data_IF_858934632216
#
_entry.id   IF_858934632216
#
_cell.length_a   1.000
_cell.length_b   1.000
_cell.length_c   1.000
_cell.angle_alpha   90.00
_cell.angle_beta   90.00
_cell.angle_gamma   90.00
#
_symmetry.space_group_name_H-M   'P 1'
#
loop_
_entity.id
_entity.type
_entity.pdbx_description
1 polymer ?
#
# COMPACT_ATOMS: atom_id res chain seq x y z
N UNK A 1 2.69 -76.77 -28.79
CA UNK A 1 1.73 -77.58 -28.70
C UNK A 1 0.27 -76.82 -27.94
N UNK A 2 -0.40 -77.00 -28.61
CA UNK A 2 -1.70 -76.61 -28.49
C UNK A 2 -2.36 -76.85 -26.79
N UNK A 3 -2.94 -76.27 -26.64
CA UNK A 3 -4.84 -76.08 -26.36
C UNK A 3 -5.06 -74.90 -25.76
N UNK A 4 -5.57 -73.69 -26.07
CA UNK A 4 -6.79 -73.33 -26.24
C UNK A 4 -7.79 -74.18 -25.25
N UNK A 5 -8.53 -73.65 -24.28
CA UNK A 5 -9.82 -73.49 -23.37
C UNK A 5 -10.95 -72.95 -23.83
N UNK A 6 -12.13 -73.41 -23.75
CA UNK A 6 -13.08 -72.32 -25.10
C UNK A 6 -14.41 -72.03 -23.81
N UNK A 7 -15.00 -71.13 -24.10
CA UNK A 7 -16.12 -70.29 -23.73
C UNK A 7 -16.80 -71.09 -22.58
N UNK A 8 -17.22 -70.12 -21.85
CA UNK A 8 -18.93 -70.12 -21.74
C UNK A 8 -19.61 -68.42 -21.02
N UNK A 9 -20.83 -68.66 -22.22
CA UNK A 9 -21.48 -66.95 -21.67
C UNK A 9 -21.89 -66.99 -20.38
N UNK A 10 -22.31 -65.67 -19.54
CA UNK A 10 -23.47 -65.92 -19.35
C UNK A 10 -23.50 -64.22 -18.11
N UNK A 11 -24.55 -63.37 -18.61
CA UNK A 11 -25.00 -62.06 -17.96
C UNK A 11 -24.44 -60.74 -17.40
N UNK A 12 -24.58 -59.92 -18.13
CA UNK A 12 -25.61 -58.61 -17.83
C UNK A 12 -24.98 -58.59 -16.45
N UNK A 13 -24.02 -57.51 -16.37
CA UNK A 13 -24.84 -56.07 -15.40
C UNK A 13 -24.01 -55.06 -16.10
N UNK A 14 -25.01 -53.90 -16.68
CA UNK A 14 -24.92 -52.60 -17.07
C UNK A 14 -24.68 -51.34 -16.17
N UNK A 15 -24.09 -51.17 -15.11
CA UNK A 15 -23.80 -50.04 -14.47
C UNK A 15 -23.79 -49.08 -15.49
N UNK A 16 -25.01 -48.55 -15.78
CA UNK A 16 -24.56 -47.13 -16.44
C UNK A 16 -24.26 -46.26 -15.11
N UNK A 17 -23.26 -45.75 -15.60
CA UNK A 17 -22.07 -44.28 -14.40
C UNK A 17 -22.85 -43.42 -15.17
N UNK A 18 -23.71 -42.53 -14.23
CA UNK A 18 -23.95 -41.37 -14.05
C UNK A 18 -22.63 -40.30 -13.60
N UNK A 19 -22.24 -40.31 -15.09
CA UNK A 19 -21.33 -38.91 -14.91
C UNK A 19 -22.27 -38.12 -14.75
N UNK A 20 -22.22 -37.61 -13.24
CA UNK A 20 -22.55 -35.80 -12.30
C UNK A 20 -21.25 -35.00 -13.10
N UNK A 21 -20.94 -34.38 -13.69
CA UNK A 21 -20.52 -33.09 -14.45
C UNK A 21 -21.14 -32.41 -13.40
N UNK A 22 -20.57 -32.26 -11.68
CA UNK A 22 -20.97 -30.89 -11.12
C UNK A 22 -19.96 -29.97 -12.15
N UNK A 23 -20.98 -28.48 -12.56
CA UNK A 23 -19.86 -27.45 -12.89
C UNK A 23 -20.01 -26.63 -11.51
N UNK A 24 -18.17 -26.72 -11.36
CA UNK A 24 -18.17 -25.71 -10.45
C UNK A 24 -18.11 -24.58 -10.78
N UNK A 25 -19.68 -23.87 -10.74
CA UNK A 25 -19.92 -22.22 -10.94
C UNK A 25 -18.77 -21.58 -9.74
N UNK A 26 -17.50 -20.82 -10.54
CA UNK A 26 -16.86 -20.43 -9.64
C UNK A 26 -17.57 -19.33 -9.20
N UNK A 27 -17.51 -19.36 -7.88
CA UNK A 27 -17.87 -18.07 -6.88
C UNK A 27 -17.20 -16.80 -7.41
N UNK A 28 -17.02 -16.46 -8.16
CA UNK A 28 -16.32 -14.90 -8.08
C UNK A 28 -16.45 -14.20 -7.28
N UNK A 29 -16.40 -13.63 -5.82
CA UNK A 29 -16.97 -12.59 -5.62
C UNK A 29 -16.56 -11.46 -6.00
N UNK A 30 -17.60 -11.30 -6.74
CA UNK A 30 -17.91 -9.98 -7.65
C UNK A 30 -17.87 -9.06 -6.03
N UNK A 31 -16.84 -8.35 -5.98
CA UNK A 31 -16.62 -7.30 -5.14
C UNK A 31 -17.44 -6.33 -5.79
N UNK A 32 -18.60 -5.93 -5.11
CA UNK A 32 -19.53 -4.42 -5.80
C UNK A 32 -18.37 -3.46 -5.67
N UNK A 33 -18.56 -2.65 -6.68
CA UNK A 33 -17.77 -1.70 -6.91
C UNK A 33 -18.06 -0.73 -5.55
N UNK A 34 -17.87 -1.08 -4.34
CA UNK A 34 -17.28 0.03 -3.36
C UNK A 34 -16.35 0.85 -3.40
N UNK A 35 -16.67 2.35 -3.86
CA UNK A 35 -15.94 3.54 -4.25
C UNK A 35 -15.22 3.86 -3.34
N UNK A 36 -13.46 4.36 -3.76
CA UNK A 36 -12.91 4.85 -2.58
C UNK A 36 -13.20 5.14 -1.34
N UNK A 37 -13.35 4.58 -0.29
CA UNK A 37 -13.82 4.73 1.14
C UNK A 37 -12.83 5.86 1.78
N UNK A 38 -12.36 6.84 1.72
CA UNK A 38 -11.75 8.39 1.67
C UNK A 38 -12.00 8.31 3.46
N UNK A 39 -11.07 8.07 4.41
CA UNK A 39 -11.57 7.86 6.02
C UNK A 39 -12.01 9.47 6.05
N UNK A 40 -12.76 9.07 7.08
CA UNK A 40 -13.34 10.94 7.73
C UNK A 40 -12.05 11.68 8.46
N UNK A 41 -12.12 12.84 7.75
CA UNK A 41 -11.14 13.49 8.26
C UNK A 41 -11.10 13.64 9.77
N UNK A 42 -10.54 13.55 10.38
CA UNK A 42 -10.42 13.93 12.20
C UNK A 42 -9.75 15.34 12.11
N UNK A 43 -10.41 16.27 10.53
CA UNK A 43 -9.56 17.72 10.75
C UNK A 43 -11.51 18.31 10.37
N UNK A 44 -11.31 19.20 10.67
CA UNK A 44 -12.82 20.46 10.15
C UNK A 44 -12.43 20.43 8.43
N UNK A 45 -13.96 20.78 7.86
CA UNK A 45 -14.04 21.11 6.76
C UNK A 45 -13.26 22.63 6.08
N UNK A 46 -13.30 23.79 7.45
CA UNK A 46 -12.18 25.07 7.02
C UNK A 46 -10.88 24.60 6.86
N UNK A 47 -10.19 23.32 7.81
CA UNK A 47 -8.63 22.80 7.34
C UNK A 47 -8.51 22.60 6.19
N UNK A 48 -9.77 21.76 5.46
CA UNK A 48 -9.41 21.05 3.86
C UNK A 48 -9.52 22.74 3.28
N UNK A 49 -10.62 22.85 3.47
CA UNK A 49 -10.52 24.29 2.42
C UNK A 49 -9.00 25.30 2.32
N UNK A 50 -8.24 25.75 3.96
CA UNK A 50 -7.17 26.36 4.25
C UNK A 50 -6.26 25.66 3.41
N UNK A 51 -6.15 23.92 3.20
CA UNK A 51 -5.45 23.21 2.51
C UNK A 51 -5.71 23.42 0.88
N UNK A 52 -6.98 22.89 0.83
CA UNK A 52 -7.07 23.75 -0.95
C UNK A 52 -6.98 25.34 -1.65
N UNK A 53 -6.79 25.86 -0.97
CA UNK A 53 -6.08 27.33 -1.02
C UNK A 53 -4.59 27.46 -1.35
N UNK A 54 -3.89 26.08 -1.15
CA UNK A 54 -2.52 26.08 -0.92
C UNK A 54 -2.34 25.13 -1.90
N UNK A 55 -3.07 23.95 -2.25
CA UNK A 55 -3.02 22.97 -2.64
C UNK A 55 -4.06 22.60 -3.62
N UNK A 56 -4.62 23.08 -4.49
CA UNK A 56 -6.04 23.08 -5.48
C UNK A 56 -6.18 22.42 -6.08
N UNK A 57 -5.26 21.47 -6.85
CA UNK A 57 -5.86 20.57 -7.90
C UNK A 57 -4.60 19.08 -7.51
N UNK A 58 -5.43 17.88 -8.28
CA UNK A 58 -4.56 16.86 -8.31
C UNK A 58 -3.17 16.71 -8.43
N UNK A 59 -2.65 17.47 -9.55
CA UNK A 59 -1.31 17.50 -9.44
C UNK A 59 -0.02 18.48 -8.73
N UNK A 60 -1.15 19.69 -7.91
CA UNK A 60 -0.14 19.92 -6.62
C UNK A 60 -0.09 18.91 -6.06
N UNK A 61 -0.66 18.31 -5.34
CA UNK A 61 -0.34 17.01 -4.81
C UNK A 61 0.45 16.29 -5.27
N UNK A 62 1.42 16.52 -6.53
CA UNK A 62 2.34 15.89 -6.83
C UNK A 62 3.48 16.23 -6.95
N UNK A 63 3.53 17.47 -6.79
CA UNK A 63 4.49 18.41 -6.53
C UNK A 63 4.99 18.20 -5.27
N UNK A 64 5.89 17.55 -5.25
CA UNK A 64 6.91 17.52 -3.46
C UNK A 64 7.72 18.90 -2.87
N UNK A 65 7.75 19.80 -3.81
CA UNK A 65 8.25 21.44 -3.06
C UNK A 65 6.84 21.84 -2.78
N UNK A 66 5.67 22.03 -3.54
CA UNK A 66 4.18 22.38 -3.10
C UNK A 66 3.73 21.82 -1.91
N UNK A 67 3.82 20.42 -1.29
CA UNK A 67 3.25 20.16 -0.51
C UNK A 67 4.63 20.10 0.83
N UNK A 68 5.73 20.06 0.92
CA UNK A 68 6.66 20.85 2.00
C UNK A 68 6.14 21.98 1.73
N UNK A 69 5.64 22.91 1.40
CA UNK A 69 5.50 24.32 1.28
C UNK A 69 4.06 24.20 2.18
N UNK A 70 3.27 23.84 1.97
CA UNK A 70 1.98 23.43 2.52
C UNK A 70 2.40 23.08 4.04
N UNK A 71 3.01 22.38 4.05
CA UNK A 71 3.41 21.49 5.19
C UNK A 71 3.74 22.66 6.26
N UNK A 72 5.25 24.18 5.79
CA UNK A 72 5.44 24.75 6.75
C UNK A 72 4.60 25.62 6.79
N UNK A 73 4.22 25.96 5.75
CA UNK A 73 2.66 27.04 6.06
C UNK A 73 2.02 26.69 7.31
N UNK A 74 1.42 25.29 7.60
CA UNK A 74 0.33 24.81 8.19
C UNK A 74 1.46 24.67 9.83
N UNK A 75 2.35 24.42 9.79
CA UNK A 75 3.04 24.65 11.14
C UNK A 75 3.52 25.89 11.16
N UNK A 76 3.63 26.92 10.42
CA UNK A 76 3.91 28.29 11.17
C UNK A 76 2.31 29.10 11.78
N UNK A 77 1.03 28.34 11.10
CA UNK A 77 0.02 28.56 11.86
C UNK A 77 -0.51 27.43 12.63
N UNK A 78 0.90 27.13 12.75
CA UNK A 78 0.73 26.24 14.84
C UNK A 78 -0.06 25.13 14.61
N UNK A 79 -0.36 24.21 13.84
CA UNK A 79 -1.04 22.85 13.52
C UNK A 79 0.23 21.91 13.90
N UNK A 80 -0.32 20.71 14.57
CA UNK A 80 0.32 19.65 14.28
C UNK A 80 1.03 18.80 13.77
N UNK A 81 1.77 18.03 13.33
CA UNK A 81 1.90 17.02 12.45
C UNK A 81 0.99 16.17 12.67
N UNK A 82 -0.04 15.95 13.17
CA UNK A 82 -0.88 14.56 12.55
C UNK A 82 -1.95 15.61 12.17
N UNK A 83 -1.99 16.73 12.66
CA UNK A 83 -3.21 17.19 12.18
C UNK A 83 -2.88 17.72 10.50
N UNK A 84 -1.42 18.23 10.24
CA UNK A 84 -1.03 18.68 8.66
C UNK A 84 -1.35 17.18 8.13
N UNK A 85 -0.67 15.98 8.52
CA UNK A 85 -1.06 15.16 7.60
C UNK A 85 -2.61 14.89 7.45
N UNK A 86 -3.59 14.64 8.26
CA UNK A 86 -4.74 13.90 8.13
C UNK A 86 -5.57 15.17 6.97
N UNK A 87 -4.66 16.30 7.23
CA UNK A 87 -5.72 17.48 6.30
C UNK A 87 -5.57 17.71 5.05
N UNK A 88 -3.76 17.30 4.88
CA UNK A 88 -3.45 16.81 3.30
C UNK A 88 -3.98 15.85 2.77
N UNK A 89 -4.31 14.49 3.20
CA UNK A 89 -4.90 13.35 3.07
C UNK A 89 -6.23 13.34 2.48
N UNK A 90 -6.82 14.06 4.06
CA UNK A 90 -8.26 14.72 3.44
C UNK A 90 -8.68 15.57 2.59
N UNK A 91 -8.13 16.31 2.35
CA UNK A 91 -7.90 17.34 1.18
C UNK A 91 -8.32 16.35 -0.29
N UNK A 92 -6.61 15.46 -0.57
CA UNK A 92 -5.93 14.85 -1.87
C UNK A 92 -7.22 13.79 -1.61
N UNK A 93 -7.58 12.81 -1.02
CA UNK A 93 -8.68 11.72 -1.17
C UNK A 93 -9.74 12.15 -2.50
N UNK A 94 -10.84 13.14 -2.01
CA UNK A 94 -11.48 13.30 -2.89
C UNK A 94 -10.84 13.56 -4.75
N UNK A 95 -9.89 14.47 -4.39
CA UNK A 95 -9.38 14.55 -5.61
C UNK A 95 -9.04 13.34 -6.50
N UNK A 96 -8.51 12.19 -5.64
CA UNK A 96 -8.26 11.18 -6.25
C UNK A 96 -9.47 10.39 -6.72
N UNK A 97 -10.41 10.35 -6.01
CA UNK A 97 -11.86 9.69 -5.97
C UNK A 97 -12.89 10.25 -7.44
N UNK A 98 -12.31 11.71 -8.14
CA UNK A 98 -12.90 12.08 -8.70
C UNK A 98 -11.86 12.11 -10.48
N UNK A 99 -11.11 11.55 -9.96
CA UNK A 99 -9.61 11.00 -11.10
C UNK A 99 -10.23 10.56 -12.53
N UNK A 100 -10.74 10.72 -13.56
CA UNK A 100 -10.95 9.82 -13.91
C UNK A 100 -9.91 8.95 -14.83
N UNK A 101 -10.29 7.48 -14.72
CA UNK A 101 -8.96 6.30 -15.58
C UNK A 101 -8.59 5.93 -14.71
N UNK A 102 -8.00 6.32 -13.50
CA UNK A 102 -8.49 5.13 -12.37
C UNK A 102 -9.09 4.30 -12.00
N UNK A 103 -8.45 2.73 -12.07
CA UNK A 103 -9.07 2.22 -11.16
C UNK A 103 -9.09 2.52 -9.67
N UNK A 104 -9.99 1.87 -8.85
CA UNK A 104 -10.19 2.07 -7.39
C UNK A 104 -8.57 1.18 -7.19
N UNK A 105 -8.18 0.22 -7.26
CA UNK A 105 -6.73 -0.32 -6.67
C UNK A 105 -5.64 1.07 -7.29
N UNK A 106 -5.47 1.85 -8.56
CA UNK A 106 -4.43 2.77 -8.47
C UNK A 106 -5.08 4.05 -7.69
N UNK A 107 -6.57 4.17 -7.23
CA UNK A 107 -7.02 5.22 -6.27
C UNK A 107 -6.46 5.31 -5.43
N UNK A 108 -6.65 3.81 -4.27
CA UNK A 108 -6.03 3.28 -2.98
C UNK A 108 -4.40 3.76 -3.28
N UNK A 109 -3.71 3.13 -4.29
CA UNK A 109 -2.18 3.17 -4.15
C UNK A 109 -1.54 4.66 -4.03
N UNK A 110 -2.29 5.64 -4.95
CA UNK A 110 -2.24 7.28 -5.02
C UNK A 110 -2.67 7.81 -3.37
N UNK A 111 -3.81 7.71 -2.49
CA UNK A 111 -3.75 7.92 -1.34
C UNK A 111 -2.56 7.67 -0.34
N UNK A 112 -2.24 6.46 -0.76
CA UNK A 112 -1.28 5.86 0.03
C UNK A 112 0.05 6.26 0.08
N UNK A 113 0.65 6.41 -1.26
CA UNK A 113 1.35 7.07 -1.75
C UNK A 113 1.58 8.83 -1.57
N UNK A 114 1.03 9.34 -1.18
CA UNK A 114 0.62 10.55 -0.54
C UNK A 114 0.92 10.76 0.97
N UNK A 115 0.15 9.83 1.20
CA UNK A 115 -0.03 9.47 2.99
C UNK A 115 1.09 9.49 3.78
N UNK A 116 2.44 8.34 2.88
CA UNK A 116 3.66 8.03 2.87
C UNK A 116 4.76 9.32 3.02
N UNK A 117 4.24 10.06 1.69
CA UNK A 117 5.01 11.22 1.05
C UNK A 117 4.86 12.81 2.19
N UNK A 118 3.38 12.96 2.37
CA UNK A 118 3.55 13.80 3.91
C UNK A 118 3.78 13.52 5.06
N UNK A 119 3.79 12.22 5.49
CA UNK A 119 4.18 11.73 6.64
C UNK A 119 5.85 12.34 6.77
N UNK A 120 6.55 11.68 5.46
CA UNK A 120 7.80 11.57 5.70
C UNK A 120 8.52 13.30 5.39
N UNK A 121 7.70 14.21 4.42
CA UNK A 121 7.90 15.88 4.34
C UNK A 121 7.81 16.28 5.94
N UNK A 122 6.29 15.91 6.73
CA UNK A 122 6.00 17.00 7.90
C UNK A 122 7.12 16.35 9.02
N UNK A 123 7.70 15.13 9.07
CA UNK A 123 8.37 14.36 10.12
C UNK A 123 10.09 15.04 10.23
N UNK A 124 10.47 15.03 8.53
CA UNK A 124 11.90 15.93 8.07
C UNK A 124 11.97 17.26 8.53
N UNK A 125 10.59 17.80 8.26
CA UNK A 125 10.93 18.96 8.60
C UNK A 125 10.81 19.31 10.47
N UNK A 126 10.23 18.18 11.00
CA UNK A 126 10.38 18.43 12.66
C UNK A 126 12.07 18.30 13.27
N UNK A 127 12.77 17.58 12.66
CA UNK A 127 13.68 17.14 13.00
C UNK A 127 14.99 18.11 12.14
N UNK A 128 15.56 18.85 13.19
CA UNK A 128 16.34 19.96 12.49
C UNK A 128 17.59 18.92 12.82
N UNK A 129 17.76 17.99 13.16
CA UNK A 129 19.24 17.36 12.77
C UNK A 129 18.90 15.80 12.59
N UNK A 130 17.97 15.61 11.97
CA UNK A 130 17.85 14.00 11.06
C UNK A 130 17.20 14.01 9.93
N UNK A 131 17.75 13.30 8.87
CA UNK A 131 17.31 13.11 7.70
C UNK A 131 16.42 11.95 7.28
N UNK A 132 15.46 12.02 6.87
CA UNK A 132 14.83 10.68 6.48
C UNK A 132 15.23 10.56 4.89
N UNK A 133 16.11 9.19 4.94
CA UNK A 133 16.56 8.86 3.45
C UNK A 133 15.78 7.16 3.33
N UNK A 134 14.96 7.25 2.32
CA UNK A 134 13.96 6.25 1.80
C UNK A 134 14.63 5.04 0.77
N UNK A 135 15.13 4.42 0.95
CA UNK A 135 15.61 3.82 -0.25
C UNK A 135 14.33 1.96 -0.23
N UNK A 136 14.43 2.01 -1.73
CA UNK A 136 14.09 0.53 -2.16
C UNK A 136 14.98 -0.55 -2.10
N UNK A 137 14.76 -1.42 -1.03
CA UNK A 137 15.98 -2.50 -0.20
C UNK A 137 15.23 -3.58 -1.71
N UNK A 138 16.38 -4.19 -2.07
CA UNK A 138 15.79 -5.98 -2.42
C UNK A 138 15.06 -6.90 -1.09
N UNK A 139 14.11 -7.57 -1.56
CA UNK A 139 13.89 -8.62 -0.25
C UNK A 139 14.78 -9.23 0.45
N UNK A 140 15.67 -9.71 -0.34
CA UNK A 140 17.23 -10.36 -0.28
C UNK A 140 17.45 -9.86 1.01
N UNK A 141 17.65 -8.60 0.75
CA UNK A 141 18.88 -7.72 1.68
C UNK A 141 17.85 -7.20 2.86
N UNK A 142 16.68 -6.93 2.70
CA UNK A 142 15.85 -6.52 3.88
C UNK A 142 15.56 -7.69 5.20
N UNK A 143 15.77 -8.98 4.35
CA UNK A 143 15.49 -10.46 5.11
C UNK A 143 16.75 -10.18 6.08
N UNK A 144 17.77 -9.86 4.99
CA UNK A 144 19.58 -10.17 5.45
C UNK A 144 19.78 -9.14 6.95
N UNK A 145 18.96 -7.34 6.81
CA UNK A 145 18.72 -6.66 7.76
C UNK A 145 18.17 -7.07 9.33
N UNK A 146 17.08 -7.53 8.77
CA UNK A 146 16.52 -8.07 9.73
C UNK A 146 17.23 -9.36 10.55
N UNK A 147 17.73 -10.08 10.13
CA UNK A 147 18.44 -11.29 10.62
C UNK A 147 19.57 -10.42 11.36
N UNK A 148 19.86 -9.91 11.18
CA UNK A 148 21.35 -9.33 11.83
C UNK A 148 20.85 -8.19 12.57
N UNK A 149 20.17 -7.71 12.38
CA UNK A 149 19.97 -6.55 13.29
C UNK A 149 18.58 -7.25 15.13
N UNK A 150 18.19 -8.57 14.92
CA UNK A 150 17.78 -9.51 15.67
C UNK A 150 19.22 -10.18 16.61
N UNK A 151 19.67 -10.41 15.09
CA UNK A 151 21.25 -10.97 16.08
C UNK A 151 21.92 -10.20 17.08
N UNK A 152 21.67 -9.07 16.67
CA UNK A 152 22.46 -7.71 18.01
C UNK A 152 21.51 -7.16 18.61
N UNK A 153 20.48 -7.55 18.76
CA UNK A 153 19.38 -6.89 19.95
C UNK A 153 19.07 -5.65 19.34
N UNK A 154 18.82 -5.00 18.39
CA UNK A 154 18.54 -3.38 18.03
C UNK A 154 17.76 -3.54 17.21
N UNK A 155 17.05 -2.42 17.08
CA UNK A 155 16.00 -2.26 15.59
C UNK A 155 17.15 -2.36 14.02
N UNK A 156 15.62 -2.90 13.15
CA UNK A 156 16.69 -2.89 11.45
C UNK A 156 17.04 -1.41 11.30
N UNK A 157 16.72 -0.13 11.89
CA UNK A 157 16.74 1.08 11.42
C UNK A 157 18.15 1.36 12.26
N UNK A 158 18.35 0.75 13.65
CA UNK A 158 19.17 1.23 14.20
C UNK A 158 20.91 0.42 13.95
N UNK A 159 20.35 -0.60 13.29
CA UNK A 159 21.31 -1.02 12.73
C UNK A 159 21.75 -0.39 11.30
N UNK A 160 20.95 -0.02 10.47
CA UNK A 160 21.28 0.25 9.38
C UNK A 160 22.20 1.64 9.73
N UNK A 161 21.62 2.64 10.49
CA UNK A 161 22.01 3.54 11.11
C UNK A 161 24.13 3.09 11.40
N UNK A 162 23.98 2.35 12.12
CA UNK A 162 25.48 1.70 12.58
C UNK A 162 26.47 1.66 11.96
N UNK A 163 25.81 0.86 10.79
CA UNK A 163 26.68 0.10 9.57
C UNK A 163 27.13 1.01 8.52
N UNK A 164 25.95 2.19 8.31
CA UNK A 164 26.49 3.45 7.64
C UNK A 164 27.32 4.44 8.28
N UNK A 165 27.26 4.92 9.40
CA UNK A 165 28.23 5.69 10.23
C UNK A 165 29.86 4.73 10.01
N UNK A 166 30.00 3.33 10.12
CA UNK A 166 31.26 2.90 9.96
C UNK A 166 31.70 2.84 8.35
N UNK A 167 30.64 2.83 7.81
CA UNK A 167 31.02 3.16 5.95
C UNK A 167 31.48 4.36 5.55
N UNK A 168 31.20 5.13 6.16
CA UNK A 168 31.37 6.81 5.81
C UNK A 168 32.58 7.02 7.37
N UNK A 169 32.89 6.76 8.01
CA UNK A 169 34.22 6.87 8.90
C UNK A 169 35.60 6.15 8.51
N UNK A 170 35.28 5.29 7.51
CA UNK A 170 36.69 4.94 6.89
C UNK A 170 36.83 5.97 5.72
#
# INVERSE_FOLDING_TARGET
>A
MFNAFKGKNMRILKLAGIVSVLSIAGIVNSHAAEGLICPVPQVSAEQIEAVNKILPDYEDFRDRAKIAGAIETMKNDGDDLIKIVNSLIGAYCPLVEKQQGLSLAQQTNEVRHLGLTVTREAFSLSSENSVIVDVELPQAVFEKVQEQSKAKGVLPAEWIENNIEKLIAE
#
